data_IF_599916413951
#
_entry.id   IF_599916413951
#
_cell.length_a   1.000
_cell.length_b   1.000
_cell.length_c   1.000
_cell.angle_alpha   90.00
_cell.angle_beta   90.00
_cell.angle_gamma   90.00
#
_symmetry.space_group_name_H-M   'P 1'
#
loop_
_entity.id
_entity.type
_entity.pdbx_description
1 polymer ?
#
# COMPACT_ATOMS: atom_id res chain seq x y z
N UNK A 1 31.47 14.56 -24.55
CA UNK A 1 30.20 13.69 -24.68
C UNK A 1 29.85 12.89 -23.76
N UNK A 2 30.15 12.14 -23.50
CA UNK A 2 30.10 10.92 -22.62
C UNK A 2 30.29 10.79 -20.77
N UNK A 3 31.04 11.67 -20.70
CA UNK A 3 31.49 12.21 -19.93
C UNK A 3 30.97 13.39 -19.22
N UNK A 4 30.36 14.10 -20.10
CA UNK A 4 28.85 15.28 -19.82
C UNK A 4 27.58 14.66 -19.67
N UNK A 5 27.17 13.76 -19.87
CA UNK A 5 26.28 13.35 -20.01
C UNK A 5 26.01 12.00 -18.89
N UNK A 6 27.14 11.85 -18.56
CA UNK A 6 27.36 10.97 -16.65
C UNK A 6 27.46 12.07 -15.41
N UNK A 7 27.87 13.20 -15.79
CA UNK A 7 27.60 14.41 -14.86
C UNK A 7 26.46 14.88 -14.75
N UNK A 8 25.41 15.23 -15.87
CA UNK A 8 24.00 15.15 -16.03
C UNK A 8 23.15 13.95 -15.45
N UNK A 9 23.43 12.94 -15.87
CA UNK A 9 22.85 11.63 -14.98
C UNK A 9 22.78 11.66 -13.85
N UNK A 10 24.20 12.52 -13.29
CA UNK A 10 24.67 12.45 -11.66
C UNK A 10 23.72 13.47 -10.71
N UNK A 11 23.84 14.37 -11.62
CA UNK A 11 23.04 15.84 -11.39
C UNK A 11 21.64 15.65 -10.91
N UNK A 12 21.24 14.91 -12.05
CA UNK A 12 19.67 14.40 -11.79
C UNK A 12 19.16 13.81 -10.63
N UNK A 13 19.92 12.79 -10.48
CA UNK A 13 19.82 12.33 -9.14
C UNK A 13 20.12 12.60 -7.80
N UNK A 14 20.71 13.85 -7.67
CA UNK A 14 20.81 14.56 -6.82
C UNK A 14 19.53 15.28 -6.24
N UNK A 15 18.79 15.99 -7.34
CA UNK A 15 17.61 16.70 -6.65
C UNK A 15 16.28 16.33 -6.11
N UNK A 16 16.57 15.05 -6.05
CA UNK A 16 15.42 14.57 -5.38
C UNK A 16 15.23 13.85 -4.24
N UNK A 17 15.93 14.77 -3.50
CA UNK A 17 16.31 14.15 -2.10
C UNK A 17 15.11 15.37 -1.11
N UNK A 18 13.86 15.15 -1.82
CA UNK A 18 12.40 15.52 -0.85
C UNK A 18 12.27 14.56 0.53
N UNK A 19 13.31 14.07 1.01
CA UNK A 19 13.13 13.35 2.26
C UNK A 19 12.70 13.93 3.16
N UNK A 20 11.72 14.01 3.86
CA UNK A 20 11.02 14.07 5.49
C UNK A 20 9.63 14.94 5.50
N UNK A 21 8.41 13.98 4.95
CA UNK A 21 7.48 14.48 5.03
C UNK A 21 6.51 13.34 5.97
N UNK A 22 7.33 12.82 6.34
CA UNK A 22 6.16 10.86 6.40
C UNK A 22 5.63 11.28 8.15
N UNK A 23 6.19 12.30 8.94
CA UNK A 23 5.66 12.14 10.68
C UNK A 23 4.45 12.82 10.31
N UNK A 24 4.12 13.80 8.97
CA UNK A 24 2.73 14.68 8.99
C UNK A 24 1.02 13.93 8.18
N UNK A 25 1.61 12.73 7.83
CA UNK A 25 1.05 11.95 7.79
C UNK A 25 -0.22 10.96 8.41
N UNK A 26 -1.21 10.58 8.14
CA UNK A 26 -2.22 9.39 8.57
C UNK A 26 -2.22 8.33 8.03
N UNK A 27 -2.43 7.31 8.66
CA UNK A 27 -2.54 6.32 7.80
C UNK A 27 -1.23 5.10 7.17
N UNK A 28 -0.14 6.01 8.14
CA UNK A 28 0.58 5.34 7.42
C UNK A 28 1.21 3.45 7.72
N UNK A 29 0.31 2.73 7.93
CA UNK A 29 0.27 1.40 8.12
C UNK A 29 -0.15 0.25 6.55
N UNK A 30 -0.69 1.63 5.42
CA UNK A 30 -0.63 1.59 4.18
C UNK A 30 0.44 0.75 3.60
N UNK A 31 1.80 1.67 4.20
CA UNK A 31 3.01 1.54 3.87
C UNK A 31 3.52 -0.26 4.23
N UNK A 32 3.24 -0.33 4.94
CA UNK A 32 4.02 -2.27 5.75
C UNK A 32 3.26 -3.20 4.11
N UNK A 33 4.09 -4.02 3.89
CA UNK A 33 4.22 -4.97 3.37
C UNK A 33 3.22 -5.95 3.67
N UNK A 34 1.96 -6.27 2.41
CA UNK A 34 1.28 -7.35 3.30
C UNK A 34 1.31 -8.29 3.32
N UNK A 35 2.38 -9.15 1.94
CA UNK A 35 2.47 -10.51 1.65
C UNK A 35 3.54 -10.92 2.43
N UNK A 36 3.88 -12.16 2.76
CA UNK A 36 5.26 -12.63 2.97
C UNK A 36 6.18 -12.73 2.34
N UNK A 37 6.21 -13.15 1.11
CA UNK A 37 6.61 -12.91 -0.19
C UNK A 37 7.18 -11.55 -0.47
N UNK A 38 6.72 -10.05 -0.68
CA UNK A 38 6.63 -8.47 -0.77
C UNK A 38 7.66 -8.55 0.21
N UNK A 39 7.19 -8.87 1.48
CA UNK A 39 8.23 -8.53 2.68
C UNK A 39 9.74 -8.56 2.64
N UNK A 40 9.92 -10.16 2.32
CA UNK A 40 11.00 -10.69 2.12
C UNK A 40 11.83 -10.04 0.96
N UNK A 41 11.39 -9.64 0.09
CA UNK A 41 11.91 -9.24 -0.82
C UNK A 41 12.27 -7.07 -1.06
N UNK A 42 11.62 -6.96 0.08
CA UNK A 42 12.02 -5.39 0.53
C UNK A 42 10.75 -4.70 0.78
N UNK A 43 9.49 -5.36 0.17
CA UNK A 43 8.41 -4.88 0.89
C UNK A 43 7.93 -4.21 -0.59
N UNK A 44 8.17 -2.78 -0.84
CA UNK A 44 7.61 -1.93 -2.20
C UNK A 44 7.53 -2.62 -3.67
N UNK A 45 7.40 -3.78 -3.87
CA UNK A 45 7.44 -4.38 -5.09
C UNK A 45 6.43 -3.78 -6.40
N UNK A 46 6.63 -3.02 -6.92
CA UNK A 46 5.76 -2.09 -7.59
C UNK A 46 5.38 -2.96 -9.42
N UNK A 47 6.85 -4.11 -9.52
CA UNK A 47 7.43 -4.26 -10.74
C UNK A 47 7.48 -6.29 -10.78
N UNK A 48 7.16 -6.75 -9.67
CA UNK A 48 6.95 -8.19 -10.11
C UNK A 48 6.12 -8.82 -10.24
N UNK A 49 6.04 -9.29 -11.27
CA UNK A 49 4.68 -9.62 -12.35
C UNK A 49 5.17 -11.54 -11.80
N UNK A 50 4.20 -12.11 -10.83
CA UNK A 50 4.21 -13.63 -10.68
C UNK A 50 3.06 -13.90 -10.29
N UNK A 51 2.30 -15.14 -10.14
CA UNK A 51 1.39 -15.23 -9.59
C UNK A 51 1.06 -15.52 -7.94
N UNK A 52 1.23 -14.08 -7.49
CA UNK A 52 0.63 -13.85 -6.05
C UNK A 52 -0.31 -12.50 -6.23
N UNK A 53 -1.87 -12.52 -5.98
CA UNK A 53 -2.14 -11.60 -5.56
C UNK A 53 -2.10 -10.58 -4.42
N UNK A 54 -1.04 -10.64 -3.67
CA UNK A 54 -0.69 -9.53 -3.11
C UNK A 54 0.08 -8.42 -3.13
N UNK A 55 0.82 -9.11 -4.54
CA UNK A 55 1.17 -8.07 -5.10
C UNK A 55 0.39 -7.02 -5.49
N UNK A 56 -1.00 -7.34 -5.56
CA UNK A 56 -1.88 -6.23 -6.40
C UNK A 56 -2.00 -4.87 -4.70
N UNK A 57 -1.61 -4.68 -3.79
CA UNK A 57 -1.12 -4.17 -2.54
C UNK A 57 -0.31 -3.22 -3.01
N UNK A 58 0.54 -3.61 -3.89
CA UNK A 58 1.96 -2.35 -3.92
C UNK A 58 1.48 -2.00 -5.26
N UNK A 59 1.00 -2.65 -6.66
CA UNK A 59 0.19 -2.37 -8.01
C UNK A 59 -0.79 -2.89 -8.32
N UNK A 60 -1.98 -2.33 -8.23
CA UNK A 60 -3.34 -2.81 -8.60
C UNK A 60 -2.81 -3.65 -10.26
N UNK A 61 -2.30 -3.28 -11.53
CA UNK A 61 -1.57 -3.79 -12.41
C UNK A 61 -1.37 -4.92 -12.00
N UNK A 62 -0.90 -5.67 -11.08
CA UNK A 62 -0.26 -6.94 -11.30
C UNK A 62 -1.20 -8.22 -10.89
N UNK A 63 -2.49 -7.37 -10.34
CA UNK A 63 -3.65 -8.25 -9.84
C UNK A 63 -3.80 -9.01 -11.24
N UNK A 64 -3.55 -8.77 -12.75
CA UNK A 64 -3.91 -9.46 -13.73
C UNK A 64 -3.15 -10.48 -14.39
N UNK A 65 -1.58 -10.36 -13.27
CA UNK A 65 -1.49 -11.64 -13.74
C UNK A 65 -1.14 -13.14 -12.37
N UNK A 66 -2.60 -12.95 -11.66
CA UNK A 66 -2.82 -13.98 -10.37
C UNK A 66 -3.91 -14.63 -11.34
N UNK A 67 -3.86 -15.74 -10.25
CA UNK A 67 -4.84 -17.24 -10.47
C UNK A 67 -5.76 -16.77 -10.49
N UNK A 68 -6.77 -16.46 -10.87
CA UNK A 68 -8.08 -16.70 -10.55
C UNK A 68 -8.93 -17.26 -9.93
N UNK A 69 -9.17 -16.87 -8.96
CA UNK A 69 -10.29 -17.45 -7.68
C UNK A 69 -9.76 -18.55 -6.39
N UNK A 70 -8.32 -17.33 -6.08
CA UNK A 70 -7.49 -17.67 -5.13
C UNK A 70 -7.99 -17.21 -3.92
N UNK A 71 -7.43 -16.94 -2.75
CA UNK A 71 -7.43 -16.87 -1.48
C UNK A 71 -6.19 -16.31 -1.04
N UNK A 72 -5.53 -15.16 -0.93
CA UNK A 72 -4.72 -15.20 0.28
C UNK A 72 -4.85 -14.55 1.62
N UNK A 73 -4.28 -15.04 2.52
CA UNK A 73 -4.66 -15.09 4.03
C UNK A 73 -3.18 -14.60 4.86
N UNK A 74 -2.79 -13.34 5.11
CA UNK A 74 -1.48 -13.49 5.82
C UNK A 74 -2.01 -12.73 7.35
N UNK A 75 -0.49 -13.18 7.93
CA UNK A 75 -0.20 -12.83 8.85
C UNK A 75 1.08 -12.20 9.55
N UNK A 76 1.36 -11.19 9.88
CA UNK A 76 2.64 -10.53 10.31
C UNK A 76 2.46 -10.21 11.83
N UNK A 77 2.97 -10.55 12.74
CA UNK A 77 4.26 -10.12 13.63
C UNK A 77 5.10 -9.19 13.56
N UNK A 78 4.29 -7.89 13.86
CA UNK A 78 5.74 -7.00 13.65
C UNK A 78 5.97 -6.45 15.05
N UNK A 79 7.27 -5.33 14.95
CA UNK A 79 7.66 -5.18 16.32
C UNK A 79 7.23 -4.73 17.81
N UNK A 80 7.32 -4.82 18.22
CA UNK A 80 6.37 -4.84 20.11
C UNK A 80 5.24 -5.20 20.07
N UNK A 81 5.09 -6.18 19.56
CA UNK A 81 3.53 -6.81 19.85
C UNK A 81 2.96 -5.99 18.67
N UNK A 82 3.05 -5.41 17.98
CA UNK A 82 2.04 -5.10 17.01
C UNK A 82 1.69 -6.20 15.84
N UNK A 83 0.40 -6.18 15.73
CA UNK A 83 -0.05 -7.22 14.93
C UNK A 83 -1.28 -6.79 13.37
N UNK A 84 -0.22 -7.32 12.14
CA UNK A 84 -0.62 -7.30 11.13
C UNK A 84 -2.04 -8.46 10.40
N UNK A 85 -2.51 -8.10 9.94
CA UNK A 85 -3.27 -9.56 9.32
C UNK A 85 -3.99 -9.14 8.18
N UNK A 86 -4.11 -10.00 7.07
CA UNK A 86 -4.77 -9.58 5.72
C UNK A 86 -5.68 -10.39 4.80
N UNK A 87 -6.57 -10.18 4.16
CA UNK A 87 -7.11 -11.31 3.35
C UNK A 87 -7.70 -10.73 1.90
N UNK A 88 -7.42 -11.83 1.28
CA UNK A 88 -7.83 -10.98 -0.06
C UNK A 88 -8.44 -12.14 -0.93
N UNK A 89 -9.25 -11.52 -2.06
CA UNK A 89 -10.35 -12.96 -2.93
C UNK A 89 -10.13 -12.32 -3.93
N UNK A 90 -9.67 -13.07 -5.17
CA UNK A 90 -9.84 -12.63 -6.68
C UNK A 90 -10.55 -13.37 -7.49
N UNK A 91 -11.18 -12.84 -8.28
CA UNK A 91 -11.78 -13.66 -9.67
C UNK A 91 -11.76 -13.19 -10.76
N UNK A 92 -12.16 -13.54 -12.16
CA UNK A 92 -11.48 -13.15 -13.27
C UNK A 92 -13.33 -13.17 -13.60
N UNK A 93 -13.35 -11.65 -14.77
CA UNK A 93 -14.59 -11.36 -15.19
C UNK A 93 -13.90 -11.21 -17.12
N UNK A 94 -14.33 -12.31 -17.72
CA UNK A 94 -13.88 -12.65 -19.16
C UNK A 94 -12.33 -12.56 -19.16
N UNK A 95 -11.82 -12.45 -20.26
CA UNK A 95 -10.72 -12.68 -20.43
C UNK A 95 -9.51 -11.81 -20.62
N UNK A 96 -9.67 -10.08 -19.62
CA UNK A 96 -8.91 -9.61 -19.48
C UNK A 96 -9.09 -8.74 -18.18
N UNK A 97 -10.18 -8.89 -17.23
CA UNK A 97 -10.27 -8.32 -16.26
C UNK A 97 -10.51 -9.41 -15.06
N UNK A 98 -9.17 -8.47 -14.27
CA UNK A 98 -9.24 -9.49 -13.19
C UNK A 98 -9.60 -8.47 -11.83
N UNK A 99 -11.30 -8.88 -10.83
CA UNK A 99 -11.05 -8.07 -10.11
C UNK A 99 -10.53 -8.80 -8.70
N UNK A 100 -10.58 -8.35 -7.51
CA UNK A 100 -10.10 -8.22 -6.09
C UNK A 100 -10.95 -7.42 -5.68
N UNK A 101 -11.35 -8.35 -3.89
CA UNK A 101 -11.53 -7.78 -2.75
C UNK A 101 -10.65 -8.04 -1.44
N UNK A 102 -10.15 -7.32 -0.70
CA UNK A 102 -9.45 -7.33 0.52
C UNK A 102 -9.70 -6.35 1.19
N UNK A 103 -9.06 -7.11 2.53
CA UNK A 103 -9.42 -6.35 3.79
C UNK A 103 -7.40 -6.50 4.28
N UNK A 104 -7.18 -5.49 5.41
CA UNK A 104 -5.89 -5.06 5.88
C UNK A 104 -6.64 -4.76 7.59
N UNK A 105 -5.92 -5.14 8.26
CA UNK A 105 -6.30 -4.70 9.81
C UNK A 105 -4.67 -4.71 10.65
N UNK A 106 -4.64 -3.78 11.27
CA UNK A 106 -3.66 -3.71 12.42
C UNK A 106 -3.82 -3.17 13.75
N UNK A 107 -3.33 -4.16 14.29
CA UNK A 107 -3.72 -4.00 15.99
C UNK A 107 -2.46 -3.26 16.58
N UNK A 108 -2.26 -2.41 17.25
CA UNK A 108 -1.00 -1.74 17.94
C UNK A 108 -1.08 -2.65 19.42
N UNK A 109 -1.90 -3.07 19.71
CA UNK A 109 -2.14 -3.85 21.21
C UNK A 109 -2.53 -2.64 22.30
N UNK A 110 -1.66 -2.64 23.83
CA UNK A 110 -2.17 -2.30 24.63
C UNK A 110 -1.36 -1.18 24.96
N UNK A 111 -1.21 0.51 24.88
CA UNK A 111 -0.04 0.96 24.98
C UNK A 111 -0.47 1.96 26.84
N UNK A 112 0.37 2.40 27.34
CA UNK A 112 0.14 3.36 28.55
C UNK A 112 0.06 4.69 28.19
N UNK A 113 -1.26 4.97 28.66
CA UNK A 113 -1.72 6.35 28.66
C UNK A 113 -0.81 7.34 30.10
N UNK A 114 -0.03 8.38 29.13
CA UNK A 114 0.39 9.37 30.49
C UNK A 114 0.05 10.54 30.50
N UNK A 115 -0.22 10.88 31.98
CA UNK A 115 -1.07 12.63 31.73
C UNK A 115 0.53 13.74 31.42
N UNK A 116 0.51 14.74 31.71
CA UNK A 116 1.53 16.31 31.11
C UNK A 116 2.68 15.57 32.22
N UNK A 117 2.75 14.73 33.07
CA UNK A 117 3.81 14.74 34.13
C UNK A 117 4.54 13.69 34.18
N UNK A 118 4.33 12.63 33.27
CA UNK A 118 4.84 11.19 32.68
C UNK A 118 3.88 10.68 34.01
N UNK A 119 3.13 10.93 34.36
CA UNK A 119 2.17 9.62 35.40
C UNK A 119 1.36 8.58 34.49
N UNK A 120 1.34 7.45 34.71
CA UNK A 120 0.34 6.38 34.31
C UNK A 120 -1.13 6.53 34.48
N UNK A 121 -1.79 6.71 33.80
CA UNK A 121 -3.37 7.37 34.02
C UNK A 121 -4.16 5.85 33.49
N UNK A 122 -3.48 5.21 32.49
CA UNK A 122 -4.72 4.06 32.34
C UNK A 122 -3.57 3.71 30.86
N UNK A 123 -4.49 2.50 30.68
CA UNK A 123 -3.79 2.07 29.05
C UNK A 123 -4.98 2.49 28.30
N UNK A 124 -4.40 2.99 26.64
CA UNK A 124 -5.34 2.81 25.28
C UNK A 124 -5.07 1.62 24.47
N UNK A 125 -5.67 1.54 23.11
CA UNK A 125 -5.35 0.45 22.19
C UNK A 125 -5.23 1.46 20.70
N UNK A 126 -4.86 1.19 19.82
CA UNK A 126 -5.15 1.62 18.59
C UNK A 126 -5.09 0.34 17.57
N UNK A 127 -6.05 0.67 16.31
CA UNK A 127 -6.14 -0.08 15.42
C UNK A 127 -6.51 0.57 14.25
N UNK A 128 -5.88 0.03 12.74
CA UNK A 128 -6.24 0.17 11.93
C UNK A 128 -7.31 -0.44 10.93
N UNK A 129 -7.86 -0.60 10.06
CA UNK A 129 -8.65 -1.08 9.15
C UNK A 129 -8.68 -0.48 7.70
N UNK A 130 -8.25 -1.58 7.04
CA UNK A 130 -8.62 -0.78 5.17
C UNK A 130 -9.21 -2.40 5.15
N UNK A 131 -9.91 -1.44 4.03
CA UNK A 131 -11.13 -2.46 2.94
C UNK A 131 -11.26 -1.56 1.25
N UNK A 132 -10.91 -2.65 0.31
CA UNK A 132 -10.22 -2.34 -1.20
C UNK A 132 -10.88 -3.27 -1.73
N UNK A 133 -11.58 -2.89 -2.90
CA UNK A 133 -11.70 -3.08 -4.16
C UNK A 133 -10.71 -2.83 -5.26
N UNK A 134 -10.48 -3.72 -6.50
CA UNK A 134 -9.31 -3.64 -7.30
C UNK A 134 -10.04 -4.46 -7.84
N UNK A 135 -8.89 -3.75 -9.26
CA UNK A 135 -10.00 -3.89 -11.16
C UNK A 135 -8.39 -3.60 -11.30
N UNK A 136 -8.08 -4.95 -12.42
CA UNK A 136 -7.14 -4.94 -13.21
C UNK A 136 -7.20 -4.99 -14.56
N UNK A 137 -6.83 -4.70 -15.28
CA UNK A 137 -7.48 -4.98 -16.97
C UNK A 137 -6.44 -4.88 -17.38
N UNK A 138 -6.08 -5.92 -18.55
CA UNK A 138 -5.46 -6.01 -19.69
C UNK A 138 -5.28 -5.10 -20.89
N UNK A 139 -4.60 -3.80 -21.28
CA UNK A 139 -5.11 -3.19 -22.37
C UNK A 139 -4.74 -3.72 -23.85
N UNK A 140 -2.98 -4.76 -23.61
CA UNK A 140 -2.93 -5.57 -24.60
C UNK A 140 -2.02 -6.37 -23.84
N UNK A 141 -1.71 -6.86 -25.06
CA UNK A 141 -0.67 -8.29 -24.20
C UNK A 141 0.20 -8.11 -23.30
N UNK A 142 1.03 -6.98 -23.60
CA UNK A 142 1.85 -6.61 -22.56
C UNK A 142 1.66 -6.10 -21.94
N UNK A 143 0.60 -4.95 -21.59
CA UNK A 143 -0.08 -3.48 -20.71
C UNK A 143 -1.01 -4.38 -20.02
N UNK A 144 -0.71 -4.49 -18.57
CA UNK A 144 -2.03 -3.81 -17.70
C UNK A 144 -2.31 -2.54 -17.18
N UNK A 145 -3.27 -2.18 -17.32
CA UNK A 145 -3.25 -1.09 -16.02
C UNK A 145 -4.39 -1.96 -14.57
N UNK A 146 -4.38 -1.39 -13.73
CA UNK A 146 -5.31 -1.12 -12.38
C UNK A 146 -5.76 -0.23 -11.33
N UNK A 147 -6.82 -0.13 -11.03
CA UNK A 147 -7.08 0.54 -9.92
C UNK A 147 -7.48 0.00 -8.56
N UNK A 148 -7.29 0.55 -7.38
CA UNK A 148 -7.54 0.01 -6.38
C UNK A 148 -8.58 1.19 -5.48
N UNK A 149 -9.64 0.97 -5.07
CA UNK A 149 -10.36 2.11 -4.50
C UNK A 149 -10.43 1.19 -2.78
N UNK A 150 -10.13 2.51 -1.70
CA UNK A 150 -9.67 1.84 -0.43
C UNK A 150 -10.55 2.92 0.30
N UNK A 151 -11.10 2.26 1.24
CA UNK A 151 -11.98 2.20 2.65
C UNK A 151 -11.40 2.22 4.08
N UNK A 152 -10.43 2.96 4.35
CA UNK A 152 -9.32 3.11 5.87
C UNK A 152 -10.71 3.88 6.91
N UNK A 153 -10.88 3.41 8.17
CA UNK A 153 -11.18 3.12 9.22
C UNK A 153 -9.88 3.18 10.76
N UNK A 154 -9.82 4.02 11.07
CA UNK A 154 -8.74 3.99 12.35
C UNK A 154 -9.13 4.60 13.55
N UNK A 155 -8.90 4.31 14.33
CA UNK A 155 -9.15 3.79 15.95
C UNK A 155 -7.97 4.88 16.94
N UNK A 156 -7.79 5.11 17.69
CA UNK A 156 -6.61 5.65 18.40
C UNK A 156 -7.33 5.90 19.81
N UNK A 157 -7.64 5.46 20.98
CA UNK A 157 -7.98 5.42 22.47
C UNK A 157 -9.51 5.53 22.00
N UNK A 158 -10.25 6.91 22.26
CA UNK A 158 -11.33 7.68 22.03
C UNK A 158 -11.81 7.93 20.60
N UNK A 159 -10.37 8.47 19.57
CA UNK A 159 -10.55 8.74 19.14
C UNK A 159 -10.38 8.23 17.46
N UNK A 160 -11.61 8.31 16.76
CA UNK A 160 -11.74 7.81 15.27
C UNK A 160 -11.34 8.56 14.10
N UNK A 161 -10.78 8.06 13.01
CA UNK A 161 -10.64 8.60 11.66
C UNK A 161 -11.45 7.76 10.39
N UNK A 162 -11.65 8.42 9.50
CA UNK A 162 -12.63 7.81 8.27
C UNK A 162 -11.46 8.24 6.94
N UNK A 163 -11.09 7.59 6.30
CA UNK A 163 -10.32 7.91 5.07
C UNK A 163 -10.36 7.19 3.90
N UNK A 164 -10.57 7.90 2.67
CA UNK A 164 -10.80 6.82 1.60
C UNK A 164 -9.64 7.58 0.42
N UNK A 165 -9.19 6.43 0.00
CA UNK A 165 -7.71 6.40 -1.07
C UNK A 165 -8.14 5.79 -2.68
N UNK A 166 -7.43 6.18 -3.65
CA UNK A 166 -7.45 4.95 -4.70
C UNK A 166 -5.66 5.26 -5.23
N UNK A 167 -5.43 4.65 -5.59
CA UNK A 167 -4.14 3.45 -6.11
C UNK A 167 -4.72 3.67 -7.83
N UNK A 168 -3.27 3.92 -8.64
CA UNK A 168 -3.35 3.62 -9.47
C UNK A 168 -2.32 3.23 -10.27
N UNK A 169 -2.29 1.82 -10.94
CA UNK A 169 -0.74 1.48 -11.50
C UNK A 169 -1.02 1.11 -13.15
N UNK A 170 0.18 0.78 -13.69
CA UNK A 170 0.16 0.48 -14.78
C UNK A 170 1.86 -0.39 -14.93
N UNK A 171 1.76 -1.13 -15.42
CA UNK A 171 2.59 -2.34 -15.79
C UNK A 171 2.94 -2.74 -17.38
N UNK A 172 4.02 -2.75 -17.59
CA UNK A 172 4.04 -2.84 -19.09
C UNK A 172 5.24 -4.62 -18.54
N UNK A 173 5.45 -5.39 -19.35
CA UNK A 173 5.71 -7.32 -18.78
C UNK A 173 6.19 -7.30 -20.21
N UNK A 174 7.15 -7.89 -20.67
CA UNK A 174 7.40 -8.77 -21.77
C UNK A 174 8.24 -10.01 -21.60
N UNK A 175 7.45 -11.28 -21.53
CA UNK A 175 8.10 -12.34 -21.00
C UNK A 175 9.27 -12.85 -21.63
N UNK A 176 9.76 -12.35 -23.35
CA UNK A 176 10.32 -12.65 -24.26
C UNK A 176 11.80 -12.44 -23.64
N UNK A 177 11.87 -11.06 -23.53
CA UNK A 177 13.12 -10.42 -21.97
C UNK A 177 12.85 -10.74 -20.82
N UNK A 178 12.26 -10.95 -20.09
CA UNK A 178 12.12 -10.91 -19.02
C UNK A 178 11.97 -9.58 -18.46
N UNK A 179 11.56 -8.74 -19.00
CA UNK A 179 11.41 -6.85 -18.75
C UNK A 179 10.44 -6.49 -18.23
N UNK A 180 10.12 -6.16 -16.94
CA UNK A 180 8.93 -5.41 -16.13
C UNK A 180 9.30 -3.74 -15.60
N UNK A 181 8.04 -3.29 -16.42
CA UNK A 181 8.41 -1.38 -15.93
C UNK A 181 7.43 -1.46 -15.65
N UNK A 182 7.19 -0.71 -14.85
CA UNK A 182 5.63 -0.55 -13.82
C UNK A 182 6.02 1.67 -13.38
N UNK A 183 4.99 1.66 -13.34
CA UNK A 183 4.75 3.13 -12.74
C UNK A 183 3.38 3.06 -11.94
N UNK A 184 3.03 3.06 -10.63
CA UNK A 184 2.18 3.52 -9.48
C UNK A 184 2.02 4.66 -9.10
N UNK A 185 0.81 5.19 -8.51
CA UNK A 185 0.79 6.78 -7.49
C UNK A 185 -0.10 5.63 -6.60
N UNK A 186 0.39 5.84 -5.66
CA UNK A 186 -0.56 5.32 -4.43
C UNK A 186 -0.87 6.25 -3.11
N UNK A 187 -2.42 5.66 -2.33
CA UNK A 187 -2.89 6.54 -1.31
C UNK A 187 -3.22 8.18 -2.47
N UNK A 188 -3.81 8.30 -3.33
CA UNK A 188 -4.34 9.30 -3.61
C UNK A 188 -5.77 9.51 -3.14
N UNK A 189 -6.00 10.67 -2.14
CA UNK A 189 -7.17 10.84 -1.30
C UNK A 189 -6.46 11.61 -0.23
N UNK A 190 -7.77 11.21 1.21
CA UNK A 190 -7.30 12.24 2.17
C UNK A 190 -8.79 11.62 3.18
N UNK A 191 -8.50 12.21 4.41
CA UNK A 191 -9.39 11.85 5.41
C UNK A 191 -11.14 12.64 4.87
N UNK A 192 -11.77 11.60 5.19
CA UNK A 192 -13.24 11.65 4.84
C UNK A 192 -13.79 12.51 6.84
N UNK A 193 -13.17 11.70 7.64
CA UNK A 193 -13.35 12.37 8.66
C UNK A 193 -11.97 12.14 9.81
N UNK A 194 -11.43 13.62 10.03
CA UNK A 194 -10.69 13.58 11.14
C UNK A 194 -10.49 12.95 12.51
N UNK A 195 -9.38 12.60 13.03
CA UNK A 195 -9.60 11.74 14.68
C UNK A 195 -10.05 13.18 15.42
N UNK A 196 -9.55 14.48 15.11
CA UNK A 196 -10.28 16.14 15.86
C UNK A 196 -10.49 17.06 14.77
N UNK A 197 -9.95 18.27 14.90
CA UNK A 197 -10.60 19.08 14.06
C UNK A 197 -10.00 19.40 12.70
N UNK A 198 -8.30 18.61 12.94
CA UNK A 198 -6.96 18.66 12.07
C UNK A 198 -7.27 17.65 11.16
N UNK A 199 -7.45 17.86 9.61
CA UNK A 199 -7.34 16.61 8.46
C UNK A 199 -6.20 16.63 8.27
N UNK A 200 -5.33 15.59 8.36
CA UNK A 200 -4.30 14.92 8.07
C UNK A 200 -3.72 14.89 6.45
N UNK A 201 -2.64 14.49 5.86
CA UNK A 201 -2.04 14.09 4.37
C UNK A 201 -2.57 12.47 4.65
N UNK A 202 -2.42 12.22 3.42
CA UNK A 202 -1.97 10.63 2.97
C UNK A 202 -1.37 10.58 2.93
N UNK A 203 -0.43 9.33 3.36
CA UNK A 203 0.72 9.33 2.84
C UNK A 203 0.88 8.49 1.18
N UNK A 204 0.33 9.62 0.66
CA UNK A 204 0.75 9.58 -1.00
C UNK A 204 2.51 9.08 -1.43
N UNK A 205 2.53 8.23 -2.20
CA UNK A 205 3.41 7.81 -3.25
C UNK A 205 3.63 7.31 -4.78
N UNK A 206 4.97 7.16 -5.18
CA UNK A 206 5.12 7.50 -6.72
C UNK A 206 6.20 6.68 -7.49
#
# INVERSE_FOLDING_TARGET
MKKTAFSILLALCVSSSWAQSESETAYNFLRLPVGAHAAAIGGDNVSLVEDDENLAFNNPALLSSSTPKTIALNYMSYMQGVKAASAAFNWASGERATWAVGAQYLDYGKMKQTDENNIQTGDFSARDIAVNGTLAYMLTDKIAGGITTRLITSYIGDYNSIGFGVDLGLNYYDDTHQLSVSLTAKNLGGQLKAYDENYEKMPFDL
#
